data_IF_332319784608
#
_entry.id   IF_332319784608
#
_cell.length_a   1.000
_cell.length_b   1.000
_cell.length_c   1.000
_cell.angle_alpha   90.00
_cell.angle_beta   90.00
_cell.angle_gamma   90.00
#
_symmetry.space_group_name_H-M   'P 1'
#
loop_
_entity.id
_entity.type
_entity.pdbx_description
1 polymer ?
#
# COMPACT_ATOMS: atom_id res chain seq x y z
N UNK A 1 -26.05 -7.30 -11.66
CA UNK A 1 -24.59 -7.21 -11.53
C UNK A 1 -24.24 -6.05 -10.81
N UNK A 2 -23.83 -5.77 -9.72
CA UNK A 2 -23.75 -4.42 -9.08
C UNK A 2 -22.58 -3.49 -9.66
N UNK A 3 -22.63 -2.77 -10.02
CA UNK A 3 -21.42 -1.46 -10.77
C UNK A 3 -20.43 -1.12 -8.92
N UNK A 4 -19.06 -1.26 -9.27
CA UNK A 4 -18.41 -1.12 -8.06
C UNK A 4 -17.31 0.21 -8.71
N UNK A 5 -17.32 1.39 -8.54
CA UNK A 5 -15.91 2.28 -8.46
C UNK A 5 -14.92 2.13 -7.06
N UNK A 6 -14.05 1.85 -7.38
CA UNK A 6 -12.73 1.93 -6.94
C UNK A 6 -11.83 3.46 -7.29
N UNK A 7 -11.64 3.92 -5.88
CA UNK A 7 -11.12 5.65 -5.74
C UNK A 7 -9.92 5.31 -5.30
N UNK A 8 -9.51 6.46 -4.81
CA UNK A 8 -7.76 7.03 -3.99
C UNK A 8 -7.04 6.21 -4.16
N UNK A 9 -6.67 5.94 -5.10
CA UNK A 9 -5.36 5.17 -5.69
C UNK A 9 -4.72 5.94 -7.05
N UNK A 10 -3.39 5.29 -7.17
CA UNK A 10 -3.02 5.84 -8.11
C UNK A 10 -3.28 5.06 -9.58
N UNK A 11 -3.22 3.78 -9.25
CA UNK A 11 -4.19 2.97 -10.28
C UNK A 11 -3.64 1.30 -10.34
N UNK A 12 -4.20 1.00 -11.19
CA UNK A 12 -3.70 -0.78 -11.56
C UNK A 12 -2.83 -0.71 -13.22
N UNK A 13 -2.17 -1.52 -13.51
CA UNK A 13 -1.19 -2.57 -12.73
C UNK A 13 -0.48 -1.80 -11.59
N UNK A 14 -0.41 -2.68 -10.50
CA UNK A 14 0.03 -1.66 -9.08
C UNK A 14 1.72 -1.57 -9.54
N UNK A 15 1.85 0.19 -9.04
CA UNK A 15 3.15 0.60 -9.45
C UNK A 15 3.81 1.27 -7.74
N UNK A 16 3.16 1.08 -6.70
CA UNK A 16 3.37 2.01 -6.15
C UNK A 16 2.50 1.69 -4.71
N UNK A 17 2.99 1.01 -3.78
CA UNK A 17 1.79 1.09 -2.54
C UNK A 17 1.23 0.26 -2.28
N UNK A 18 0.40 0.10 -1.05
CA UNK A 18 0.22 -1.48 -0.46
C UNK A 18 -1.60 -1.25 -0.96
N UNK A 19 -2.19 -0.11 -1.43
CA UNK A 19 -3.65 0.25 -1.84
C UNK A 19 -3.90 -0.43 -3.28
N UNK A 20 -3.05 0.00 -4.30
CA UNK A 20 -2.30 -0.34 -5.54
C UNK A 20 -2.66 -2.28 -5.47
N UNK A 21 -1.96 -2.93 -4.59
CA UNK A 21 -1.29 -4.24 -4.27
C UNK A 21 -3.09 -4.39 -4.16
N UNK A 22 -3.56 -3.80 -2.78
CA UNK A 22 -4.72 -4.93 -2.33
C UNK A 22 -5.87 -4.57 -3.32
N UNK A 23 -6.22 -3.43 -4.45
CA UNK A 23 -6.95 -3.34 -5.31
C UNK A 23 -6.69 -4.53 -6.30
N UNK A 24 -5.79 -4.73 -6.75
CA UNK A 24 -4.64 -5.67 -8.25
C UNK A 24 -5.30 -7.52 -7.65
N UNK A 25 -5.08 -7.44 -6.21
CA UNK A 25 -5.58 -8.82 -5.54
C UNK A 25 -6.87 -9.12 -5.74
N UNK A 26 -7.94 -7.78 -5.45
CA UNK A 26 -9.47 -7.58 -5.35
C UNK A 26 -9.93 -7.92 -6.37
N UNK A 27 -8.94 -7.46 -8.00
CA UNK A 27 -9.38 -7.76 -9.14
C UNK A 27 -8.93 -8.85 -9.74
N UNK A 28 -8.65 -9.46 -8.94
CA UNK A 28 -7.80 -10.87 -9.21
C UNK A 28 -8.72 -11.81 -9.99
N UNK A 29 -8.52 -12.92 -9.75
CA UNK A 29 -9.29 -14.37 -10.56
C UNK A 29 -10.16 -14.73 -9.21
N UNK A 30 -10.45 -14.22 -8.12
CA UNK A 30 -11.44 -14.46 -7.14
C UNK A 30 -12.60 -13.50 -7.07
N UNK A 31 -12.54 -12.39 -8.36
CA UNK A 31 -13.40 -11.38 -8.29
C UNK A 31 -15.05 -12.03 -8.42
N UNK A 32 -15.94 -12.01 -7.49
CA UNK A 32 -17.41 -12.23 -7.81
C UNK A 32 -17.73 -11.97 -9.23
N UNK A 33 -18.74 -13.25 -9.87
CA UNK A 33 -19.06 -12.62 -10.80
C UNK A 33 -20.37 -11.65 -11.08
N UNK A 34 -20.79 -11.57 -9.85
CA UNK A 34 -22.44 -10.88 -9.40
C UNK A 34 -21.82 -9.23 -9.48
N UNK A 35 -20.48 -8.93 -9.72
CA UNK A 35 -19.86 -7.22 -9.49
C UNK A 35 -18.68 -7.36 -10.69
N UNK A 36 -19.13 -6.00 -10.97
CA UNK A 36 -18.41 -5.28 -12.01
C UNK A 36 -17.74 -4.12 -11.83
N UNK A 37 -16.42 -4.17 -11.55
CA UNK A 37 -15.29 -3.52 -10.99
C UNK A 37 -14.84 -2.11 -12.00
N UNK A 38 -14.79 -1.05 -11.67
CA UNK A 38 -14.17 -0.13 -12.25
C UNK A 38 -13.23 1.07 -11.34
N UNK A 39 -12.22 0.82 -11.85
CA UNK A 39 -11.33 1.76 -10.92
C UNK A 39 -10.59 2.62 -11.62
N UNK A 40 -10.41 3.97 -10.51
CA UNK A 40 -9.94 5.22 -11.11
C UNK A 40 -8.52 5.31 -10.99
N UNK A 41 -7.65 5.52 -12.27
CA UNK A 41 -6.52 5.69 -12.22
C UNK A 41 -6.25 7.41 -12.33
N UNK A 42 -4.86 7.62 -11.75
CA UNK A 42 -3.84 8.80 -12.39
C UNK A 42 -3.63 8.79 -13.70
N UNK A 43 -4.18 9.57 -14.40
CA UNK A 43 -3.83 9.83 -15.77
C UNK A 43 -2.74 10.61 -16.02
N UNK A 44 -1.88 10.91 -14.88
CA UNK A 44 -0.20 11.68 -14.74
C UNK A 44 0.61 10.78 -14.24
N UNK A 45 0.18 9.68 -13.52
CA UNK A 45 0.73 8.68 -13.41
C UNK A 45 0.98 7.40 -13.55
N UNK A 46 -0.07 7.36 -15.02
CA UNK A 46 0.78 6.26 -16.46
C UNK A 46 0.47 6.86 -17.23
N UNK A 47 1.85 6.36 -17.94
CA UNK A 47 2.19 6.85 -19.54
C UNK A 47 1.31 6.06 -20.54
N UNK A 48 1.53 4.83 -20.13
CA UNK A 48 0.39 4.06 -20.98
C UNK A 48 -1.25 4.07 -20.30
N UNK A 49 -2.00 4.08 -20.82
CA UNK A 49 -3.40 4.30 -20.46
C UNK A 49 -4.18 3.28 -20.82
N UNK A 50 -4.56 2.01 -20.13
CA UNK A 50 -5.44 0.55 -20.24
C UNK A 50 -6.62 0.76 -20.40
N UNK A 51 -7.17 0.52 -21.33
CA UNK A 51 -8.85 0.88 -20.98
C UNK A 51 -9.80 -0.49 -20.28
N UNK A 52 -8.74 -1.53 -20.07
CA UNK A 52 -9.04 -2.66 -19.24
C UNK A 52 -8.15 -3.58 -18.57
N UNK A 53 -7.95 -4.26 -17.24
CA UNK A 53 -6.73 -4.87 -16.70
C UNK A 53 -7.80 -6.04 -15.63
N UNK A 54 -7.40 -6.83 -15.75
CA UNK A 54 -7.71 -7.86 -15.21
C UNK A 54 -9.80 -8.30 -15.24
N UNK A 55 -9.98 -7.95 -16.64
CA UNK A 55 -11.53 -7.84 -16.59
C UNK A 55 -11.68 -6.63 -16.01
N UNK A 56 -11.39 -5.51 -15.50
CA UNK A 56 -12.13 -4.59 -15.04
C UNK A 56 -12.10 -3.52 -15.39
N UNK A 57 -12.75 -2.50 -16.14
CA UNK A 57 -12.35 -1.02 -16.56
C UNK A 57 -11.73 0.14 -15.62
N UNK A 58 -10.75 0.16 -16.59
CA UNK A 58 -10.03 1.45 -16.28
C UNK A 58 -10.55 3.00 -16.96
N UNK A 59 -10.51 4.11 -15.41
CA UNK A 59 -10.94 5.33 -15.99
C UNK A 59 -9.68 6.09 -15.71
N UNK A 60 -9.13 6.91 -16.26
CA UNK A 60 -8.38 7.93 -16.03
C UNK A 60 -8.72 9.11 -15.55
N UNK A 61 -8.43 10.29 -14.54
CA UNK A 61 -8.37 11.42 -13.87
C UNK A 61 -6.95 12.19 -14.41
N UNK A 62 -7.17 12.78 -15.85
CA UNK A 62 -6.18 13.22 -16.14
C UNK A 62 -4.88 14.82 -15.24
N UNK A 63 -5.81 15.51 -14.65
CA UNK A 63 -5.94 16.61 -14.31
C UNK A 63 -4.51 16.53 -13.03
N UNK A 64 -4.66 15.79 -11.89
CA UNK A 64 -3.66 15.49 -10.68
C UNK A 64 -2.86 14.20 -10.67
N UNK A 65 -1.96 14.48 -9.61
CA UNK A 65 -1.15 13.31 -9.83
C UNK A 65 -2.37 12.72 -8.34
N UNK A 66 -1.82 11.15 -8.20
CA UNK A 66 -2.94 10.63 -7.20
C UNK A 66 -1.96 9.92 -5.73
N UNK A 67 -0.82 11.65 -5.51
CA UNK A 67 -0.35 11.06 -4.50
C UNK A 67 0.06 13.00 -3.58
N UNK A 68 0.85 13.33 -2.29
CA UNK A 68 0.90 14.27 -1.80
C UNK A 68 -0.28 14.88 -1.64
N UNK A 69 -0.03 16.90 -1.83
CA UNK A 69 -1.25 17.46 -1.63
C UNK A 69 -2.24 17.57 -3.01
N UNK A 70 -1.60 17.14 -3.95
CA UNK A 70 -2.47 17.00 -5.28
C UNK A 70 -3.39 15.82 -5.32
N UNK A 71 -3.43 14.99 -4.61
CA UNK A 71 -4.30 13.35 -3.93
C UNK A 71 -5.37 14.20 -4.13
N UNK A 72 -5.62 14.90 -3.04
CA UNK A 72 -6.85 15.89 -2.58
C UNK A 72 -8.20 16.33 -3.56
N UNK A 73 -7.46 16.91 -4.53
CA UNK A 73 -8.40 17.32 -5.97
C UNK A 73 -8.83 15.80 -7.06
N UNK A 74 -7.44 15.00 -6.77
CA UNK A 74 -7.56 14.02 -7.50
C UNK A 74 -9.10 13.08 -7.30
N UNK A 75 -9.04 13.01 -5.75
CA UNK A 75 -9.88 12.13 -4.70
C UNK A 75 -11.23 12.46 -5.21
N UNK A 76 -11.30 14.16 -5.22
CA UNK A 76 -12.89 14.91 -5.38
C UNK A 76 -13.18 14.50 -6.91
N UNK A 77 -12.01 14.48 -7.72
CA UNK A 77 -12.59 14.76 -9.08
C UNK A 77 -12.79 12.92 -9.22
N UNK A 78 -12.44 12.10 -9.00
CA UNK A 78 -12.44 11.00 -9.27
C UNK A 78 -14.28 10.38 -8.38
N UNK A 79 -14.04 11.13 -7.14
CA UNK A 79 -15.44 10.65 -6.69
C UNK A 79 -17.09 11.41 -7.48
N UNK A 80 -16.33 12.80 -8.04
CA UNK A 80 -17.72 13.30 -9.18
C UNK A 80 -17.58 12.63 -10.04
N UNK A 81 -16.77 12.03 -10.87
CA UNK A 81 -17.22 11.02 -11.94
C UNK A 81 -17.82 9.68 -11.63
N UNK A 82 -18.20 9.60 -10.21
CA UNK A 82 -18.84 8.10 -9.67
C UNK A 82 -20.42 8.78 -9.31
N UNK A 83 -21.00 9.91 -9.59
CA UNK A 83 -22.04 9.97 -9.24
C UNK A 83 -23.42 9.28 -9.85
N UNK A 84 -22.87 8.95 -11.13
CA UNK A 84 -23.65 8.40 -12.02
C UNK A 84 -23.00 6.82 -12.50
N UNK A 85 -23.71 5.75 -12.75
CA UNK A 85 -23.11 4.27 -12.98
C UNK A 85 -22.54 3.38 -12.28
N UNK A 86 -22.92 3.90 -11.30
CA UNK A 86 -22.73 3.04 -9.72
C UNK A 86 -23.26 2.91 -8.78
N UNK A 87 -23.53 1.98 -8.27
CA UNK A 87 -24.38 1.04 -7.44
C UNK A 87 -23.50 1.26 -5.42
N UNK A 88 -22.20 1.43 -5.85
CA UNK A 88 -20.98 1.43 -4.43
C UNK A 88 -20.15 2.40 -5.19
N UNK A 89 -19.59 3.08 -3.99
CA UNK A 89 -18.46 3.50 -4.19
C UNK A 89 -17.60 3.27 -3.13
N UNK A 90 -16.21 2.64 -3.48
CA UNK A 90 -14.81 2.13 -2.39
C UNK A 90 -13.83 3.36 -2.35
N UNK A 91 -13.85 3.99 -1.57
CA UNK A 91 -12.60 5.17 -1.08
C UNK A 91 -11.85 4.49 -0.36
N UNK A 92 -10.53 4.15 -0.68
CA UNK A 92 -9.73 3.56 0.22
C UNK A 92 -8.27 5.27 0.16
N UNK A 93 -8.52 5.09 1.54
CA UNK A 93 -7.78 6.23 2.07
C UNK A 93 -8.19 7.77 2.65
N UNK A 94 -7.81 8.73 3.33
CA UNK A 94 -8.93 9.81 3.46
C UNK A 94 -8.29 11.28 2.81
N UNK A 95 -7.46 11.17 1.80
CA UNK A 95 -7.51 12.42 0.91
C UNK A 95 -8.58 13.58 0.50
N UNK A 96 -9.11 12.85 0.07
CA UNK A 96 -10.29 13.35 -0.31
C UNK A 96 -11.80 13.62 0.50
N UNK A 97 -11.84 12.96 1.72
CA UNK A 97 -12.84 12.22 1.91
C UNK A 97 -13.66 13.62 2.62
N UNK A 98 -12.53 14.83 2.98
CA UNK A 98 -13.21 16.51 3.11
C UNK A 98 -14.41 16.70 2.38
N UNK A 99 -14.39 16.06 1.17
CA UNK A 99 -15.86 16.22 0.51
C UNK A 99 -16.96 15.86 0.47
N UNK A 100 -17.06 14.48 0.97
CA UNK A 100 -18.42 13.57 1.46
C UNK A 100 -19.74 14.14 2.16
N UNK A 101 -19.24 15.29 2.77
CA UNK A 101 -20.40 15.46 3.07
C UNK A 101 -21.22 16.29 1.55
N UNK A 102 -20.69 17.03 0.61
CA UNK A 102 -21.53 17.40 -0.34
C UNK A 102 -21.68 16.56 -1.19
N UNK A 103 -20.76 15.57 -1.23
CA UNK A 103 -20.85 13.99 -2.08
C UNK A 103 -21.75 13.51 -1.75
N UNK A 104 -22.13 13.26 -0.73
CA UNK A 104 -23.15 12.70 0.30
C UNK A 104 -24.98 13.24 -0.31
N UNK A 105 -24.76 14.44 -0.29
CA UNK A 105 -26.23 15.31 -0.52
C UNK A 105 -26.16 14.42 -2.30
N UNK A 106 -25.65 14.58 -3.40
CA UNK A 106 -25.29 14.32 -4.75
C UNK A 106 -25.60 12.17 -5.04
N UNK A 107 -24.97 11.90 -4.10
CA UNK A 107 -24.95 10.43 -4.36
C UNK A 107 -24.78 9.44 -3.09
N UNK A 108 -26.44 9.39 -3.36
CA UNK A 108 -27.44 8.38 -2.06
C UNK A 108 -26.95 6.85 -1.93
N UNK A 109 -26.21 6.32 -2.82
CA UNK A 109 -25.74 4.57 -3.06
C UNK A 109 -24.89 4.41 -1.92
N UNK A 110 -24.18 3.61 -1.79
CA UNK A 110 -23.41 3.19 -1.15
C UNK A 110 -21.99 3.54 -1.19
N UNK A 111 -21.51 3.97 0.30
CA UNK A 111 -19.99 4.63 0.13
C UNK A 111 -19.51 3.52 1.18
N UNK A 112 -18.59 2.79 1.00
CA UNK A 112 -17.33 1.91 1.58
C UNK A 112 -16.09 2.52 1.69
N UNK A 113 -15.80 3.45 2.91
CA UNK A 113 -14.48 4.09 3.31
C UNK A 113 -13.63 3.29 4.05
N UNK A 114 -12.51 2.58 3.44
CA UNK A 114 -10.82 1.99 3.91
C UNK A 114 -9.80 3.62 4.56
N UNK A 115 -10.09 3.78 5.71
CA UNK A 115 -9.33 4.82 6.48
C UNK A 115 -7.82 4.84 6.71
N UNK A 116 -7.27 3.71 5.85
CA UNK A 116 -5.87 3.36 6.10
C UNK A 116 -5.50 3.21 7.20
N UNK A 117 -4.40 3.52 7.73
CA UNK A 117 -3.55 3.90 8.87
C UNK A 117 -3.83 5.08 9.79
N UNK A 118 -3.56 5.85 10.28
CA UNK A 118 -3.56 6.70 11.18
C UNK A 118 -2.62 8.11 10.35
N UNK A 119 -3.19 8.77 9.26
CA UNK A 119 -2.17 9.11 8.52
C UNK A 119 -1.99 10.55 8.69
N UNK A 120 -3.01 11.31 9.87
CA UNK A 120 -2.80 12.60 10.42
C UNK A 120 -1.43 12.35 11.64
N UNK A 121 -1.43 10.98 12.15
CA UNK A 121 -0.36 10.91 13.21
C UNK A 121 1.38 11.35 12.12
N UNK A 122 1.47 10.72 11.28
CA UNK A 122 2.98 10.84 10.33
C UNK A 122 3.91 12.12 10.80
N UNK A 123 4.89 11.68 11.19
CA UNK A 123 5.89 12.49 11.51
C UNK A 123 6.38 14.00 10.56
N UNK A 124 5.76 13.48 9.17
CA UNK A 124 6.32 14.01 7.98
C UNK A 124 5.14 15.46 7.90
N UNK A 125 4.31 15.77 8.05
CA UNK A 125 3.28 16.53 8.51
C UNK A 125 3.11 17.15 9.50
N UNK A 126 3.03 18.80 8.57
CA UNK A 126 2.90 20.02 9.49
C UNK A 126 1.34 20.10 10.27
N UNK A 127 1.44 20.91 11.10
CA UNK A 127 0.24 21.14 11.94
C UNK A 127 -1.07 21.06 10.98
N UNK A 128 -1.38 22.04 10.31
CA UNK A 128 -2.10 21.83 9.19
C UNK A 128 -2.64 20.83 8.68
N UNK A 129 -2.01 20.28 7.52
CA UNK A 129 -1.57 19.05 7.51
C UNK A 129 -2.91 17.72 7.69
N UNK A 130 -2.27 17.68 9.63
CA UNK A 130 -2.73 16.94 10.55
C UNK A 130 -3.87 17.46 10.88
N UNK A 131 -3.99 18.46 11.20
CA UNK A 131 -5.63 18.75 11.28
C UNK A 131 -6.27 18.57 10.18
N UNK A 132 -6.23 18.71 8.79
CA UNK A 132 -6.67 18.35 7.39
C UNK A 132 -7.32 17.41 7.14
N UNK A 133 -6.19 16.29 7.70
CA UNK A 133 -6.29 14.98 7.70
C UNK A 133 -7.12 13.87 8.57
N UNK A 134 -7.21 14.66 9.66
CA UNK A 134 -7.99 14.26 10.54
C UNK A 134 -9.40 14.36 10.77
N UNK A 135 -9.48 16.11 10.02
CA UNK A 135 -11.14 16.41 9.69
C UNK A 135 -11.52 15.66 8.53
N UNK A 136 -10.87 15.21 7.44
CA UNK A 136 -10.62 14.52 6.12
C UNK A 136 -11.35 13.01 6.51
N UNK A 137 -10.60 12.14 7.73
CA UNK A 137 -11.20 11.56 7.94
C UNK A 137 -12.13 10.74 8.99
N UNK A 138 -12.78 11.81 9.77
CA UNK A 138 -13.77 12.24 10.23
C UNK A 138 -14.68 12.39 9.55
N UNK A 139 -14.65 12.83 8.41
CA UNK A 139 -15.52 13.13 7.26
C UNK A 139 -16.13 11.81 6.95
N UNK A 140 -14.91 10.95 6.26
CA UNK A 140 -14.91 9.28 5.47
C UNK A 140 -15.72 8.32 6.77
N UNK A 141 -15.14 8.48 8.04
CA UNK A 141 -15.91 7.64 9.16
C UNK A 141 -17.96 8.33 9.02
N UNK A 142 -18.06 9.72 9.61
CA UNK A 142 -19.41 10.06 9.86
C UNK A 142 -20.14 9.88 9.06
N UNK A 143 -19.60 10.35 7.19
CA UNK A 143 -20.43 9.56 6.10
C UNK A 143 -20.62 8.64 5.15
N UNK A 144 -19.70 7.62 5.49
CA UNK A 144 -19.61 6.26 5.18
C UNK A 144 -20.30 5.16 5.47
N UNK A 145 -21.27 4.44 5.05
CA UNK A 145 -22.35 3.54 5.12
C UNK A 145 -21.46 2.09 5.42
N UNK A 146 -20.09 2.27 5.20
CA UNK A 146 -19.55 1.08 5.83
C UNK A 146 -18.08 1.74 6.03
N UNK A 147 -17.08 1.70 7.06
CA UNK A 147 -15.86 1.47 7.45
C UNK A 147 -15.00 0.70 7.44
N UNK A 148 -14.12 0.25 6.93
CA UNK A 148 -13.04 -0.65 6.71
C UNK A 148 -12.19 -0.35 8.03
N UNK A 149 -11.40 -0.85 8.76
CA UNK A 149 -10.51 -1.09 9.08
C UNK A 149 -9.69 -2.40 8.85
N UNK A 150 -8.09 -2.31 8.18
CA UNK A 150 -7.30 -3.35 8.22
C UNK A 150 -6.61 -4.12 9.18
N UNK A 151 -6.86 -3.35 10.38
CA UNK A 151 -6.42 -4.27 11.95
C UNK A 151 -7.25 -3.18 13.07
N UNK A 152 -7.23 -4.81 13.71
CA UNK A 152 -7.82 -4.40 16.05
C UNK A 152 -7.74 -2.84 15.87
N UNK A 153 -6.00 -2.47 16.04
CA UNK A 153 -6.05 -0.96 16.86
C UNK A 153 -6.91 0.02 15.79
N UNK A 154 -7.12 -0.11 14.60
CA UNK A 154 -8.07 0.81 13.88
C UNK A 154 -9.67 0.57 14.24
N UNK A 155 -9.70 -0.49 13.91
CA UNK A 155 -11.46 -0.32 14.48
C UNK A 155 -11.29 -0.47 15.62
N UNK A 156 -10.44 -0.63 16.89
CA UNK A 156 -10.82 0.27 18.03
C UNK A 156 -10.71 1.37 18.39
N UNK A 157 -9.45 2.23 17.40
CA UNK A 157 -9.64 3.72 17.69
C UNK A 157 -10.53 4.42 17.09
N UNK A 158 -11.41 3.97 15.67
CA UNK A 158 -12.92 4.11 15.20
C UNK A 158 -13.65 4.04 16.54
N UNK A 159 -14.00 2.89 17.33
CA UNK A 159 -14.84 2.93 17.79
C UNK A 159 -14.41 3.87 19.32
N UNK A 160 -13.69 4.17 19.61
CA UNK A 160 -13.18 5.00 20.48
C UNK A 160 -13.32 6.69 20.72
N UNK A 161 -12.99 6.89 18.82
CA UNK A 161 -12.88 7.98 18.29
C UNK A 161 -14.16 9.13 18.24
N UNK A 162 -14.67 7.99 17.26
CA UNK A 162 -15.66 8.23 16.54
C UNK A 162 -16.90 7.48 17.28
N UNK A 163 -16.91 6.98 17.75
CA UNK A 163 -18.46 5.93 18.36
C UNK A 163 -19.17 5.30 17.61
N UNK A 164 -18.52 4.61 16.15
CA UNK A 164 -18.83 3.90 14.87
C UNK A 164 -18.37 2.46 15.09
N UNK A 165 -18.84 1.83 14.60
CA UNK A 165 -18.46 0.49 14.27
C UNK A 165 -17.85 0.42 13.21
N UNK A 166 -16.81 0.21 12.74
CA UNK A 166 -15.64 -0.02 11.50
C UNK A 166 -15.76 -1.96 11.34
N UNK A 167 -16.22 -2.51 10.14
CA UNK A 167 -15.75 -3.50 9.69
C UNK A 167 -14.52 -3.73 9.83
N UNK A 168 -14.17 -5.02 10.18
CA UNK A 168 -12.56 -5.90 10.51
C UNK A 168 -12.20 -5.94 9.73
N UNK A 169 -11.35 -5.77 8.10
CA UNK A 169 -10.73 -6.95 6.70
C UNK A 169 -9.40 -6.99 6.93
N UNK A 170 -8.68 -7.70 7.55
CA UNK A 170 -7.37 -7.37 7.52
C UNK A 170 -6.90 -7.90 5.87
N UNK A 171 -5.65 -7.73 6.20
CA UNK A 171 -4.77 -8.10 4.87
C UNK A 171 -4.22 -9.71 4.73
N UNK A 172 -4.67 -10.01 3.63
CA UNK A 172 -4.20 -11.90 3.31
C UNK A 172 -2.29 -11.74 2.95
N UNK A 173 -2.05 -12.92 3.30
CA UNK A 173 -0.35 -12.88 2.67
C UNK A 173 -0.59 -14.45 1.80
N UNK A 174 -1.45 -15.09 1.18
CA UNK A 174 -1.66 -16.37 0.51
C UNK A 174 -1.12 -15.68 -0.57
N UNK A 175 -1.53 -14.52 -1.33
CA UNK A 175 -1.36 -14.20 -2.81
C UNK A 175 0.04 -14.04 -2.67
N UNK A 176 1.06 -14.28 -1.99
CA UNK A 176 2.54 -14.50 -2.30
C UNK A 176 2.85 -16.07 -2.86
N UNK A 177 2.62 -16.67 -1.80
CA UNK A 177 2.47 -18.32 -2.85
C UNK A 177 2.76 -18.40 -4.13
N UNK A 178 3.98 -19.17 -4.29
CA UNK A 178 4.58 -19.77 -5.73
C UNK A 178 4.99 -21.16 -5.91
N UNK A 179 4.46 -21.70 -7.23
CA UNK A 179 5.17 -22.76 -7.50
C UNK A 179 5.91 -22.62 -8.45
N UNK A 180 7.48 -22.02 -7.82
CA UNK A 180 8.75 -22.03 -8.51
C UNK A 180 9.45 -23.30 -7.61
N UNK A 181 10.45 -24.13 -8.70
CA UNK A 181 10.91 -25.24 -8.36
C UNK A 181 12.21 -24.67 -7.92
N UNK A 182 12.50 -25.40 -6.88
CA UNK A 182 14.14 -25.13 -5.73
C UNK A 182 15.23 -24.38 -6.44
N UNK A 183 15.40 -25.30 -7.29
CA UNK A 183 16.72 -24.97 -8.50
C UNK A 183 16.46 -23.32 -9.26
N UNK A 184 15.26 -22.62 -9.39
CA UNK A 184 14.76 -21.85 -9.67
C UNK A 184 15.38 -20.55 -8.23
N UNK A 185 14.45 -21.26 -7.63
CA UNK A 185 15.25 -20.14 -6.03
C UNK A 185 15.87 -19.85 -5.74
N UNK A 186 17.17 -20.89 -6.04
CA UNK A 186 18.44 -21.25 -5.66
C UNK A 186 19.06 -19.89 -6.76
N UNK A 187 18.98 -20.39 -7.75
CA UNK A 187 19.49 -19.28 -9.21
C UNK A 187 19.09 -17.87 -8.66
N UNK A 188 17.98 -17.63 -8.13
CA UNK A 188 17.39 -16.15 -7.76
C UNK A 188 18.14 -15.71 -6.88
N UNK A 189 18.67 -16.53 -5.44
CA UNK A 189 19.65 -16.49 -4.38
C UNK A 189 20.83 -16.12 -4.51
N UNK A 190 21.35 -16.56 -5.89
CA UNK A 190 22.75 -16.24 -6.38
C UNK A 190 22.50 -15.07 -6.74
N UNK A 191 21.88 -14.68 -7.97
CA UNK A 191 21.63 -13.22 -8.40
C UNK A 191 21.75 -12.17 -7.14
N UNK A 192 21.43 -12.53 -5.99
CA UNK A 192 20.93 -11.47 -5.04
C UNK A 192 22.88 -11.73 -3.69
N UNK A 193 23.18 -13.06 -4.41
CA UNK A 193 24.41 -12.73 -3.85
C UNK A 193 24.52 -13.14 -2.21
N UNK A 194 23.49 -13.97 -1.97
CA UNK A 194 22.71 -14.33 -0.46
C UNK A 194 22.88 -16.07 -0.51
N UNK A 195 22.92 -16.38 0.73
CA UNK A 195 22.87 -18.60 1.07
C UNK A 195 21.76 -18.44 2.17
N UNK A 196 20.93 -19.06 1.25
CA UNK A 196 20.49 -20.09 2.55
C UNK A 196 20.14 -19.64 3.72
N UNK A 197 18.96 -19.16 4.58
CA UNK A 197 19.58 -19.31 5.85
C UNK A 197 19.67 -18.27 6.83
N UNK A 198 20.46 -17.55 5.61
CA UNK A 198 22.42 -16.56 6.41
C UNK A 198 21.53 -15.27 6.17
N UNK A 199 20.85 -15.17 5.89
CA UNK A 199 20.45 -13.23 5.62
C UNK A 199 19.15 -13.39 5.91
N UNK A 200 18.90 -11.66 6.18
CA UNK A 200 17.70 -11.40 6.78
C UNK A 200 17.48 -10.19 5.40
N UNK A 201 15.82 -10.33 5.51
CA UNK A 201 15.12 -9.37 3.94
C UNK A 201 14.23 -8.48 4.72
N UNK A 202 14.23 -7.13 4.40
CA UNK A 202 13.14 -5.80 4.37
C UNK A 202 13.14 -5.80 3.32
N UNK A 203 11.52 -5.03 3.23
CA UNK A 203 11.09 -4.83 1.66
C UNK A 203 9.90 -3.86 2.59
N UNK A 204 10.21 -3.09 2.18
CA UNK A 204 9.68 -1.42 2.52
C UNK A 204 9.46 -0.26 1.81
N UNK A 205 9.34 0.86 1.68
CA UNK A 205 9.72 2.33 1.25
C UNK A 205 10.78 2.47 2.28
N UNK A 206 12.07 3.18 1.36
CA UNK A 206 12.85 4.19 2.24
C UNK A 206 12.33 5.17 2.78
N UNK A 207 12.48 5.32 3.94
CA UNK A 207 11.31 6.83 4.42
C UNK A 207 11.78 6.57 5.65
N UNK A 208 12.27 7.71 6.73
CA UNK A 208 12.32 7.77 7.98
C UNK A 208 11.26 7.07 8.63
N UNK A 209 10.07 7.40 8.17
CA UNK A 209 8.81 6.35 9.25
C UNK A 209 9.67 5.15 9.36
N UNK A 210 10.21 4.26 8.14
CA UNK A 210 10.24 3.15 8.22
C UNK A 210 11.58 2.66 9.43
N UNK A 211 12.37 3.52 10.05
CA UNK A 211 13.44 3.05 10.43
C UNK A 211 14.66 2.94 9.60
N UNK A 212 14.53 2.99 8.27
CA UNK A 212 15.18 2.12 7.37
C UNK A 212 16.89 2.53 7.79
N UNK A 213 17.01 4.00 8.51
CA UNK A 213 18.73 4.44 8.91
C UNK A 213 19.00 3.43 10.31
N UNK A 214 18.35 3.38 10.68
CA UNK A 214 18.17 2.43 11.90
C UNK A 214 18.91 1.12 11.56
N UNK A 215 17.93 0.32 10.89
CA UNK A 215 18.38 -1.06 10.29
C UNK A 215 19.42 -1.23 9.76
N UNK A 216 19.25 -0.22 8.89
CA UNK A 216 21.27 -0.08 8.01
C UNK A 216 22.34 -0.01 8.76
N UNK A 217 22.23 0.76 9.96
CA UNK A 217 23.00 0.99 11.40
C UNK A 217 23.43 -0.13 12.05
N UNK A 218 22.47 -1.01 12.22
CA UNK A 218 22.19 -2.44 13.18
C UNK A 218 23.33 -3.86 12.13
N UNK A 219 22.48 -2.96 10.94
CA UNK A 219 23.89 -4.42 9.72
C UNK A 219 24.78 -3.67 9.67
N UNK A 220 25.27 -2.65 9.39
CA UNK A 220 26.74 -2.74 9.46
C UNK A 220 27.31 -2.65 10.73
N UNK A 221 26.86 -2.15 12.24
CA UNK A 221 27.16 -2.61 13.01
C UNK A 221 27.63 -4.40 13.50
N UNK A 222 26.58 -5.10 12.77
CA UNK A 222 26.15 -6.48 13.18
C UNK A 222 27.05 -7.37 12.46
N UNK A 223 27.46 -6.99 11.07
CA UNK A 223 28.09 -7.42 9.90
C UNK A 223 27.31 -8.83 9.70
N UNK A 224 25.75 -8.67 9.78
CA UNK A 224 25.42 -10.07 9.24
C UNK A 224 24.72 -9.75 8.19
N UNK A 225 24.04 -10.23 7.27
CA UNK A 225 23.57 -9.86 5.67
C UNK A 225 22.34 -9.72 5.77
N UNK A 226 21.66 -8.62 4.74
CA UNK A 226 20.46 -8.17 4.70
C UNK A 226 20.23 -7.95 3.07
N UNK A 227 19.13 -8.59 2.62
CA UNK A 227 19.10 -8.03 1.60
C UNK A 227 17.67 -6.85 1.79
N UNK A 228 17.89 -5.89 1.36
CA UNK A 228 17.15 -4.74 1.80
C UNK A 228 16.33 -4.17 0.71
N UNK A 229 15.37 -4.40 0.10
CA UNK A 229 14.45 -3.92 -0.91
C UNK A 229 13.81 -2.90 -0.87
N UNK A 230 13.47 -2.35 -1.99
CA UNK A 230 13.13 -0.44 -1.62
C UNK A 230 13.69 0.29 -2.68
N UNK A 231 13.02 1.63 -2.59
CA UNK A 231 13.15 2.28 -4.04
C UNK A 231 14.05 3.54 -3.32
N UNK A 232 15.42 2.84 -3.66
CA UNK A 232 16.68 3.84 -2.74
C UNK A 232 16.82 4.95 -3.83
N UNK A 233 16.50 5.41 -5.21
CA UNK A 233 16.75 6.33 -5.75
C UNK A 233 15.74 7.67 -5.52
N UNK A 234 14.79 7.25 -5.08
CA UNK A 234 13.39 8.29 -4.62
C UNK A 234 13.52 9.48 -3.94
N UNK A 235 13.94 9.35 -2.88
CA UNK A 235 14.12 10.60 -2.47
C UNK A 235 15.38 10.98 -2.18
N UNK A 236 16.06 12.36 -1.41
CA UNK A 236 17.11 12.40 -0.82
C UNK A 236 17.91 12.06 0.25
N UNK A 237 16.45 11.62 1.29
CA UNK A 237 17.22 10.65 2.53
C UNK A 237 17.56 9.24 2.11
N UNK A 238 16.87 8.46 0.83
CA UNK A 238 17.23 7.33 0.07
C UNK A 238 18.47 7.13 -0.35
N UNK A 239 18.47 8.49 -1.10
CA UNK A 239 19.87 8.25 -1.75
C UNK A 239 20.94 8.60 -0.69
N UNK A 240 20.27 9.13 0.46
CA UNK A 240 21.69 9.73 1.35
C UNK A 240 22.18 8.52 1.72
N UNK A 241 21.04 7.25 2.56
CA UNK A 241 21.47 6.19 3.71
C UNK A 241 21.86 5.43 2.16
N UNK A 242 22.07 5.34 0.95
CA UNK A 242 22.93 4.17 -0.55
C UNK A 242 23.96 4.86 -0.58
N UNK A 243 24.47 6.11 -0.38
CA UNK A 243 25.97 6.65 -0.27
C UNK A 243 26.64 6.05 0.61
N UNK A 244 26.01 6.47 2.60
CA UNK A 244 26.45 5.97 3.56
C UNK A 244 26.65 4.65 3.71
N UNK A 245 26.15 3.69 3.25
CA UNK A 245 26.61 2.64 3.67
C UNK A 245 26.70 1.34 2.11
N UNK A 246 27.13 2.51 1.22
CA UNK A 246 27.47 2.11 -0.23
C UNK A 246 28.42 0.57 0.06
N UNK A 247 30.00 1.08 1.01
CA UNK A 247 31.18 0.57 1.06
C UNK A 247 30.33 -0.98 2.09
N UNK A 248 29.42 -0.90 2.72
CA UNK A 248 28.97 -2.54 3.57
C UNK A 248 28.36 -3.81 2.40
N UNK A 249 29.25 -4.50 1.95
CA UNK A 249 29.00 -5.72 1.08
C UNK A 249 27.90 -6.44 1.76
N UNK A 250 27.60 -6.43 3.03
CA UNK A 250 26.34 -7.34 3.88
C UNK A 250 25.33 -6.71 3.72
N UNK A 251 25.05 -5.60 3.71
CA UNK A 251 24.02 -4.80 2.89
C UNK A 251 23.35 -4.38 1.85
N UNK A 252 22.89 -5.27 1.25
CA UNK A 252 22.61 -5.39 -0.32
C UNK A 252 21.06 -4.61 -0.42
N UNK A 253 21.79 -3.55 -1.35
CA UNK A 253 20.54 -2.61 -1.36
C UNK A 253 19.87 -2.35 -2.67
N UNK A 254 18.84 -3.24 -2.63
CA UNK A 254 17.95 -3.41 -3.48
C UNK A 254 16.95 -2.54 -4.15
N UNK A 255 17.09 -2.20 -5.51
CA UNK A 255 15.87 -1.81 -5.89
C UNK A 255 14.36 -2.17 -5.76
N UNK A 256 13.02 -1.72 -5.64
CA UNK A 256 12.00 -2.10 -5.87
C UNK A 256 11.77 -3.97 -6.92
N UNK A 257 11.30 -4.54 -5.82
CA UNK A 257 11.20 -6.01 -6.97
C UNK A 257 9.86 -5.76 -7.05
N UNK A 258 9.14 -5.82 -8.53
CA UNK A 258 8.02 -6.74 -8.81
C UNK A 258 8.08 -8.10 -9.06
N UNK A 259 8.79 -8.49 -9.35
CA UNK A 259 8.75 -9.74 -9.86
C UNK A 259 8.72 -10.79 -8.15
N UNK A 260 7.43 -11.40 -8.33
CA UNK A 260 6.88 -12.25 -7.27
C UNK A 260 7.33 -13.35 -7.06
N UNK A 261 8.16 -14.15 -7.94
CA UNK A 261 9.02 -15.23 -7.68
C UNK A 261 10.64 -14.82 -7.22
N UNK A 262 10.89 -13.92 -7.56
CA UNK A 262 12.15 -13.27 -6.86
C UNK A 262 11.75 -12.76 -5.39
N UNK A 263 10.65 -11.81 -4.81
CA UNK A 263 10.12 -11.77 -3.90
C UNK A 263 9.91 -12.76 -2.48
N UNK A 264 9.14 -14.21 -3.60
CA UNK A 264 9.00 -15.50 -2.89
C UNK A 264 10.11 -15.71 -2.67
N UNK A 265 11.63 -16.06 -3.35
CA UNK A 265 12.61 -16.56 -2.97
C UNK A 265 12.93 -16.24 -1.88
N UNK A 266 13.66 -15.02 -2.07
CA UNK A 266 14.12 -14.23 -0.80
C UNK A 266 13.39 -13.85 0.38
N UNK A 267 12.11 -14.23 0.84
CA UNK A 267 11.16 -14.64 1.83
C UNK A 267 11.32 -15.88 2.20
N UNK A 268 10.90 -16.78 1.34
CA UNK A 268 11.17 -18.26 1.62
C UNK A 268 12.57 -18.89 2.58
N UNK A 269 13.70 -18.13 1.69
CA UNK A 269 15.20 -18.53 2.47
C UNK A 269 15.62 -17.94 3.55
N UNK A 270 14.92 -16.41 3.52
CA UNK A 270 15.64 -15.94 4.62
C UNK A 270 15.68 -16.53 6.09
N UNK A 271 16.31 -16.02 7.38
CA UNK A 271 16.26 -16.41 8.23
C UNK A 271 15.52 -15.53 9.12
N UNK A 272 15.43 -14.12 8.65
CA UNK A 272 14.33 -13.51 9.24
C UNK A 272 13.42 -12.92 8.44
N UNK A 273 12.48 -11.70 8.49
CA UNK A 273 11.94 -10.65 7.87
C UNK A 273 12.42 -9.68 8.93
N UNK A 274 12.84 -8.24 8.82
CA UNK A 274 13.33 -7.23 9.40
C UNK A 274 12.28 -5.97 9.16
N UNK A 275 11.13 -5.63 10.35
CA UNK A 275 10.38 -4.76 10.39
C UNK A 275 10.30 -3.80 10.97
N UNK A 276 10.75 -2.58 10.29
CA UNK A 276 11.07 -0.80 10.98
C UNK A 276 9.87 0.06 11.05
N UNK A 277 8.76 0.16 10.39
CA UNK A 277 7.66 0.86 10.10
C UNK A 277 7.21 1.34 11.87
N UNK A 278 6.92 2.73 12.07
CA UNK A 278 6.62 3.32 13.25
C UNK A 278 5.52 4.18 13.46
N UNK A 279 4.68 3.94 11.72
CA UNK A 279 3.43 4.58 11.88
C UNK A 279 2.80 4.17 10.17
N UNK A 280 1.47 4.16 10.60
CA UNK A 280 0.95 3.84 9.52
C UNK A 280 -0.23 2.83 9.74
N UNK A 281 -0.94 2.09 8.95
CA UNK A 281 -1.97 0.75 9.18
C UNK A 281 -1.06 -0.50 8.94
N UNK A 282 -2.01 -1.50 8.80
CA UNK A 282 -1.25 -2.88 8.74
C UNK A 282 -0.09 -2.49 7.37
N UNK A 283 1.13 -2.78 7.48
CA UNK A 283 1.92 -3.20 6.29
C UNK A 283 1.41 -4.55 5.40
N UNK A 284 1.62 -4.49 4.11
CA UNK A 284 1.76 -5.74 3.21
C UNK A 284 2.37 -6.59 3.34
N UNK A 285 3.66 -5.69 3.43
CA UNK A 285 4.90 -6.72 2.96
C UNK A 285 5.38 -7.56 4.26
N UNK A 286 4.91 -6.95 5.85
CA UNK A 286 5.13 -7.49 7.00
C UNK A 286 4.19 -8.95 7.27
N UNK A 287 2.64 -9.01 6.53
CA UNK A 287 2.02 -9.72 6.45
C UNK A 287 1.70 -11.11 5.55
N UNK A 288 2.69 -10.48 4.69
CA UNK A 288 3.59 -11.15 3.60
C UNK A 288 4.36 -12.11 4.09
N UNK A 289 5.33 -11.37 4.51
CA UNK A 289 6.55 -12.43 5.33
C UNK A 289 6.00 -13.00 6.20
N UNK A 290 5.06 -12.54 7.26
CA UNK A 290 4.77 -13.78 8.55
C UNK A 290 4.32 -15.16 7.60
N UNK A 291 3.48 -14.70 6.39
CA UNK A 291 3.09 -16.29 5.75
C UNK A 291 3.90 -17.28 5.75
N UNK A 292 5.61 -16.98 5.47
CA UNK A 292 6.00 -17.90 5.47
C UNK A 292 7.08 -18.52 6.38
N UNK A 293 6.10 -17.93 7.77
CA UNK A 293 6.78 -18.94 9.23
C UNK A 293 7.98 -17.99 9.95
N UNK A 294 8.50 -17.30 8.92
CA UNK A 294 9.92 -16.33 9.74
C UNK A 294 9.49 -15.44 10.49
N UNK A 295 10.56 -15.25 11.26
CA UNK A 295 10.80 -14.33 12.67
C UNK A 295 10.93 -13.56 12.30
N UNK A 296 10.20 -12.16 12.55
CA UNK A 296 10.21 -10.76 12.58
C UNK A 296 11.09 -10.10 13.61
#
# INVERSE_FOLDING_TARGET
MKQVAIVGIQGVPAKYGGFETLVENIIGDNCSPEVRYTVFCSGKDYATRLNTYKNVRLKYIPLFHANGVQSTPYDILSMLKCLHGYDTVVILGVSGCIFLPVFRLLFRKRLVANIDGLEHRRAKWGKFTKWFLRTSEAMAVRYADVVIADNKGIQDYVRETYHKEAVLIAYGGDQVLRNISEERQMEILRKYGVTPGNYAVSVCRIEPENNSHVICEAFASGGRDIVFVGNWERSEYSRGLKQKYAEYSNIRMVNAVYDLDELYALRNWCCCYVHGHSAGGTNPSLVEAMFFGKPV
#
